data_IF_086606293930
#
_entry.id   IF_086606293930
#
_cell.length_a   1.000
_cell.length_b   1.000
_cell.length_c   1.000
_cell.angle_alpha   90.00
_cell.angle_beta   90.00
_cell.angle_gamma   90.00
#
_symmetry.space_group_name_H-M   'P 1'
#
loop_
_entity.id
_entity.type
_entity.pdbx_description
1 polymer ?
#
# COMPACT_ATOMS: atom_id res chain seq x y z
N UNK A 1 6.73 18.33 6.81
CA UNK A 1 5.28 18.59 5.74
C UNK A 1 4.40 17.39 5.51
N UNK A 2 5.41 16.47 4.52
CA UNK A 2 4.48 15.27 3.91
C UNK A 2 4.10 14.68 5.05
N UNK A 3 4.34 14.22 5.62
CA UNK A 3 3.66 13.20 6.92
C UNK A 3 2.23 13.82 7.32
N UNK A 4 2.16 14.51 7.33
CA UNK A 4 0.52 15.56 8.08
C UNK A 4 -0.42 15.34 6.88
N UNK A 5 0.27 15.63 5.77
CA UNK A 5 -0.52 15.71 4.28
C UNK A 5 -0.27 14.33 4.02
N UNK A 6 0.05 13.28 4.63
CA UNK A 6 -0.47 11.56 3.93
C UNK A 6 -0.97 11.53 5.58
N UNK A 7 -1.44 11.71 6.65
CA UNK A 7 -2.64 11.13 7.62
C UNK A 7 -3.96 12.18 7.32
N UNK A 8 -3.64 13.27 6.86
CA UNK A 8 -4.96 13.94 6.32
C UNK A 8 -5.38 13.11 4.82
N UNK A 9 -4.34 12.92 3.87
CA UNK A 9 -5.27 12.18 3.19
C UNK A 9 -5.72 10.42 3.35
N UNK A 10 -4.99 10.06 4.42
CA UNK A 10 -5.52 8.55 4.77
C UNK A 10 -6.72 8.81 5.51
N UNK A 11 -7.39 10.02 6.16
CA UNK A 11 -8.60 10.39 6.62
C UNK A 11 -9.16 10.30 5.81
N UNK A 12 -9.26 10.67 4.52
CA UNK A 12 -10.21 11.41 3.52
C UNK A 12 -10.40 9.98 3.21
N UNK A 13 -9.70 8.88 3.10
CA UNK A 13 -10.22 7.79 2.02
C UNK A 13 -10.79 6.73 3.30
N UNK A 14 -10.76 7.14 4.51
CA UNK A 14 -11.76 6.26 5.49
C UNK A 14 -11.03 5.58 6.60
N UNK A 15 -9.60 6.01 6.75
CA UNK A 15 -8.58 5.25 8.03
C UNK A 15 -9.52 6.38 9.30
N UNK A 16 -9.39 5.55 10.03
CA UNK A 16 -10.27 6.01 11.23
C UNK A 16 -8.69 5.77 12.57
N UNK A 17 -7.93 7.17 12.49
CA UNK A 17 -6.67 7.12 13.45
C UNK A 17 -7.35 7.42 15.06
N UNK A 18 -7.32 6.81 15.79
CA UNK A 18 -7.54 6.70 17.29
C UNK A 18 -7.27 8.05 17.67
N UNK A 19 -8.34 8.76 18.76
CA UNK A 19 -8.46 9.77 18.82
C UNK A 19 -8.53 9.86 20.43
N UNK A 20 -7.79 10.61 21.03
CA UNK A 20 -8.49 11.45 22.77
C UNK A 20 -9.58 11.76 22.90
N UNK A 21 -9.91 11.95 24.26
CA UNK A 21 -11.37 12.43 24.62
C UNK A 21 -11.52 14.03 24.27
N UNK A 22 -10.53 14.58 23.93
CA UNK A 22 -10.62 16.17 23.55
C UNK A 22 -10.35 16.00 22.32
N UNK A 23 -10.31 15.14 21.09
CA UNK A 23 -10.31 14.82 19.50
C UNK A 23 -8.79 15.03 18.94
N UNK A 24 -7.94 15.00 19.53
CA UNK A 24 -6.63 15.24 19.20
C UNK A 24 -6.34 13.82 18.95
N UNK A 25 -5.44 13.28 18.42
CA UNK A 25 -4.36 12.34 17.47
C UNK A 25 -4.05 11.29 19.15
N UNK A 26 -4.44 10.55 19.38
CA UNK A 26 -3.98 9.59 20.82
C UNK A 26 -2.74 9.05 19.83
N UNK A 27 -1.40 9.81 20.26
CA UNK A 27 -0.17 10.00 19.84
C UNK A 27 0.84 8.77 21.19
N UNK A 28 0.89 7.74 20.27
CA UNK A 28 2.36 6.66 20.96
C UNK A 28 3.64 7.28 20.85
N UNK A 29 4.36 6.41 21.45
CA UNK A 29 5.69 7.04 21.98
C UNK A 29 6.28 4.88 21.84
N UNK A 30 6.89 5.26 20.37
CA UNK A 30 7.28 3.23 20.03
C UNK A 30 8.91 3.31 19.33
N UNK A 31 9.26 2.32 19.60
CA UNK A 31 10.59 2.21 19.02
C UNK A 31 12.01 3.11 19.87
N UNK A 32 12.61 3.40 18.81
CA UNK A 32 13.59 4.46 19.25
C UNK A 32 13.49 6.01 19.43
N UNK A 33 11.77 6.12 19.92
CA UNK A 33 11.66 7.70 19.44
C UNK A 33 11.42 8.24 21.13
N UNK A 34 11.98 9.61 20.88
CA UNK A 34 12.34 10.49 21.83
C UNK A 34 10.65 11.39 22.04
N UNK A 35 9.76 10.84 21.24
CA UNK A 35 8.71 11.98 21.21
C UNK A 35 7.63 11.38 21.13
N UNK A 36 6.19 11.77 21.68
CA UNK A 36 5.06 10.59 21.36
C UNK A 36 4.65 11.59 19.66
N UNK A 37 4.66 10.77 18.70
CA UNK A 37 4.17 11.21 17.23
C UNK A 37 4.07 10.11 16.15
N UNK A 38 3.41 8.59 16.53
CA UNK A 38 2.89 7.52 15.91
C UNK A 38 1.72 7.32 16.30
N UNK A 39 0.53 7.62 15.38
CA UNK A 39 -0.92 7.62 15.54
C UNK A 39 -1.13 6.14 15.15
N UNK A 40 -2.17 5.65 15.67
CA UNK A 40 -2.88 4.28 15.77
C UNK A 40 -4.09 4.79 15.34
N UNK A 41 -4.70 3.44 14.72
CA UNK A 41 -6.18 3.16 14.28
C UNK A 41 -6.51 1.80 14.74
N UNK A 42 -7.41 1.59 15.52
CA UNK A 42 -8.13 0.60 16.52
C UNK A 42 -7.19 0.13 17.25
N UNK A 43 -6.01 0.95 17.68
CA UNK A 43 -4.58 0.61 18.76
C UNK A 43 -4.02 -0.30 18.22
N UNK A 44 -3.45 -1.71 17.76
CA UNK A 44 -2.84 -2.92 17.37
C UNK A 44 -2.50 -2.58 15.92
N UNK A 45 -4.44 -2.63 15.54
CA UNK A 45 -4.95 -2.78 14.37
C UNK A 45 -4.00 -2.08 13.02
N UNK A 46 -3.50 -0.73 13.25
CA UNK A 46 -3.19 -0.15 12.49
C UNK A 46 -3.04 -0.03 10.84
N UNK A 47 -2.37 -1.19 10.67
CA UNK A 47 -1.93 -1.53 9.18
C UNK A 47 -2.98 -2.15 8.51
N UNK A 48 -3.99 -3.30 9.53
CA UNK A 48 -5.61 -3.57 8.77
C UNK A 48 -6.63 -2.57 8.80
N UNK A 49 -6.40 -1.36 9.44
CA UNK A 49 -7.20 -0.16 8.64
C UNK A 49 -6.44 0.58 7.70
N UNK A 50 -5.23 0.71 7.29
CA UNK A 50 -4.63 1.07 6.54
C UNK A 50 -4.99 0.66 5.15
N UNK A 51 -4.36 -1.30 4.99
CA UNK A 51 -5.33 -1.84 3.90
C UNK A 51 -6.81 -1.45 3.39
N UNK A 52 -8.00 -1.90 4.57
CA UNK A 52 -9.02 -1.93 4.10
C UNK A 52 -9.61 -0.59 3.39
N UNK A 53 -8.69 0.85 4.09
CA UNK A 53 -9.70 1.38 3.42
C UNK A 53 -8.80 1.88 2.59
N UNK A 54 -7.91 1.76 1.71
CA UNK A 54 -6.68 2.44 0.57
C UNK A 54 -7.25 1.06 -0.21
N UNK A 55 -7.58 0.26 0.06
CA UNK A 55 -8.38 -1.46 -0.85
C UNK A 55 -9.60 -1.16 -0.98
N UNK A 56 -10.72 -0.55 -0.44
CA UNK A 56 -12.15 0.05 -1.05
C UNK A 56 -11.83 1.42 -1.82
N UNK A 57 -10.77 1.91 -1.69
CA UNK A 57 -10.86 3.42 -2.46
C UNK A 57 -10.38 2.87 -4.12
N UNK A 58 -9.33 2.15 -3.81
CA UNK A 58 -9.03 1.41 -5.48
C UNK A 58 -10.41 0.67 -5.68
N UNK A 59 -10.92 0.09 -5.16
CA UNK A 59 -11.92 -0.54 -5.77
C UNK A 59 -12.97 0.18 -6.48
N UNK A 60 -13.21 1.34 -5.32
CA UNK A 60 -14.25 2.33 -6.18
C UNK A 60 -13.89 3.03 -6.92
N UNK A 61 -12.67 3.16 -7.53
CA UNK A 61 -11.44 4.11 -8.73
C UNK A 61 -11.93 3.35 -9.86
N UNK A 62 -12.77 3.97 -10.94
CA UNK A 62 -13.31 3.08 -12.18
C UNK A 62 -12.09 3.12 -13.06
N UNK A 63 -11.09 4.23 -12.89
CA UNK A 63 -9.58 4.03 -13.78
C UNK A 63 -8.75 3.13 -13.28
N UNK A 64 -8.94 2.01 -11.88
CA UNK A 64 -8.10 1.07 -11.82
C UNK A 64 -8.92 -0.23 -12.42
N UNK A 65 -7.91 -1.07 -12.77
CA UNK A 65 -8.34 -2.37 -13.07
C UNK A 65 -7.38 -2.96 -12.18
N UNK A 66 -7.85 -3.84 -11.27
CA UNK A 66 -7.54 -5.33 -9.97
C UNK A 66 -7.71 -6.34 -11.06
N UNK A 67 -6.21 -6.90 -10.76
CA UNK A 67 -6.02 -8.28 -11.51
C UNK A 67 -5.79 -9.04 -9.94
N UNK A 68 -6.22 -9.72 -9.48
CA UNK A 68 -6.14 -10.62 -8.27
C UNK A 68 -5.26 -12.29 -8.98
N UNK A 69 -5.32 -12.70 -8.57
CA UNK A 69 -4.87 -14.10 -8.40
C UNK A 69 -3.66 -14.28 -9.25
N UNK A 70 -3.09 -13.25 -9.92
CA UNK A 70 -2.15 -12.86 -10.89
C UNK A 70 -0.41 -12.45 -10.03
N UNK A 71 0.72 -13.33 -10.69
CA UNK A 71 1.60 -12.85 -9.97
C UNK A 71 2.91 -12.41 -11.66
N UNK A 72 3.25 -11.25 -11.42
CA UNK A 72 4.22 -10.63 -12.17
C UNK A 72 5.75 -11.76 -12.20
N UNK A 73 6.11 -12.50 -13.54
CA UNK A 73 7.25 -13.04 -13.36
C UNK A 73 8.60 -12.23 -13.97
N UNK A 74 7.88 -11.84 -15.30
CA UNK A 74 9.07 -11.20 -15.57
C UNK A 74 8.68 -9.64 -16.41
N UNK A 75 10.08 -8.45 -16.25
CA UNK A 75 9.67 -7.18 -17.11
C UNK A 75 10.21 -7.51 -18.52
N UNK A 76 9.76 -7.12 -19.26
CA UNK A 76 10.02 -6.85 -20.56
C UNK A 76 10.60 -5.53 -20.69
N UNK A 77 12.27 -5.53 -21.31
CA UNK A 77 12.67 -4.34 -21.29
C UNK A 77 13.99 -4.07 -22.76
N UNK A 78 13.66 -3.30 -23.52
CA UNK A 78 13.59 -2.85 -24.92
C UNK A 78 14.58 -1.49 -24.97
N UNK A 79 16.02 -1.83 -25.41
CA UNK A 79 17.04 -0.14 -25.15
C UNK A 79 17.09 0.47 -24.25
N UNK A 80 16.51 -0.54 -23.12
CA UNK A 80 16.50 0.35 -21.70
C UNK A 80 15.30 0.51 -20.95
N UNK A 81 14.70 0.62 -21.92
CA UNK A 81 13.23 1.14 -21.52
C UNK A 81 12.27 0.10 -21.63
N UNK A 82 11.25 -0.18 -20.25
CA UNK A 82 10.45 -0.83 -20.06
C UNK A 82 9.28 -1.10 -21.18
N UNK A 83 9.03 -2.24 -21.96
CA UNK A 83 7.99 -2.47 -23.01
C UNK A 83 6.64 -3.14 -22.57
N UNK A 84 6.61 -3.83 -21.53
CA UNK A 84 5.89 -4.47 -20.45
C UNK A 84 6.10 -5.23 -19.49
N UNK A 85 5.34 -6.65 -19.08
CA UNK A 85 5.18 -7.90 -18.08
C UNK A 85 4.65 -8.87 -18.38
N UNK A 86 5.33 -9.68 -17.98
CA UNK A 86 4.70 -11.21 -17.95
C UNK A 86 3.75 -11.15 -16.91
N UNK A 87 2.57 -11.79 -16.93
CA UNK A 87 1.50 -12.14 -15.59
C UNK A 87 1.61 -13.61 -15.80
N UNK A 88 1.04 -14.53 -14.74
CA UNK A 88 1.35 -15.34 -14.54
C UNK A 88 -0.05 -15.50 -14.10
N UNK A 89 -1.21 -16.35 -13.98
CA UNK A 89 -2.51 -16.55 -12.94
C UNK A 89 -3.07 -17.54 -14.26
N UNK A 90 -4.01 -18.10 -12.96
CA UNK A 90 -4.99 -19.16 -13.51
C UNK A 90 -4.85 -20.43 -14.70
N UNK A 91 -3.35 -20.78 -14.60
CA UNK A 91 -2.94 -21.75 -15.05
C UNK A 91 -2.45 -21.06 -16.82
N UNK A 92 -2.53 -19.87 -17.17
CA UNK A 92 -2.12 -18.95 -18.05
C UNK A 92 -1.06 -17.87 -18.07
N UNK A 93 -0.19 -17.54 -19.18
CA UNK A 93 0.86 -15.99 -18.68
C UNK A 93 0.11 -15.84 -20.17
N UNK A 94 0.58 -14.42 -19.88
CA UNK A 94 -0.25 -12.81 -20.36
C UNK A 94 0.70 -12.13 -20.35
N UNK A 95 1.41 -11.41 -21.72
CA UNK A 95 2.03 -10.36 -21.79
C UNK A 95 1.45 -8.84 -22.04
N UNK A 96 1.52 -8.33 -20.69
CA UNK A 96 0.87 -6.83 -20.79
C UNK A 96 1.49 -5.90 -21.10
N UNK A 97 1.58 -5.11 -22.56
CA UNK A 97 2.61 -3.66 -22.65
C UNK A 97 2.36 -2.61 -22.16
N UNK A 98 3.01 -2.22 -21.71
CA UNK A 98 3.44 -0.76 -20.49
C UNK A 98 4.89 -0.37 -20.68
N UNK A 99 5.03 1.30 -21.04
CA UNK A 99 5.93 2.35 -20.88
C UNK A 99 6.75 1.94 -18.82
N UNK A 100 6.05 1.54 -18.45
CA UNK A 100 5.76 2.27 -16.95
C UNK A 100 5.69 1.16 -15.97
N UNK A 101 5.90 1.08 -14.61
CA UNK A 101 5.75 -0.23 -14.02
C UNK A 101 6.34 0.24 -12.58
N UNK A 102 5.88 0.09 -11.37
CA UNK A 102 5.94 0.53 -10.26
C UNK A 102 6.18 -0.64 -9.63
N UNK A 103 7.32 -1.11 -8.81
CA UNK A 103 7.41 -2.26 -8.39
C UNK A 103 7.02 -1.85 -6.55
N UNK A 104 5.80 -2.80 -6.03
CA UNK A 104 5.97 -2.58 -4.57
C UNK A 104 5.17 -3.73 -3.76
N UNK A 105 6.12 -4.82 -4.19
CA UNK A 105 6.26 -6.50 -4.01
C UNK A 105 6.24 -7.07 -2.04
N UNK A 106 6.41 -5.62 -1.25
CA UNK A 106 6.80 -6.34 -0.37
C UNK A 106 8.53 -6.41 0.18
N UNK A 107 8.61 -6.97 1.25
CA UNK A 107 10.36 -7.41 1.79
C UNK A 107 10.39 -9.21 1.57
N UNK A 108 11.66 -9.24 1.40
CA UNK A 108 11.89 -11.13 0.99
C UNK A 108 12.31 -11.31 2.34
N UNK A 109 11.39 -11.22 3.76
CA UNK A 109 11.64 -11.88 5.20
C UNK A 109 11.60 -13.26 5.42
N UNK A 110 10.35 -13.59 4.23
CA UNK A 110 9.84 -15.15 3.92
C UNK A 110 11.09 -16.37 3.30
N UNK A 111 12.20 -15.51 3.40
CA UNK A 111 13.59 -16.69 3.44
C UNK A 111 14.22 -16.95 4.42
N UNK A 112 13.76 -16.09 5.52
CA UNK A 112 14.46 -17.20 6.71
C UNK A 112 13.26 -17.66 7.45
N UNK A 113 13.78 -18.69 8.41
CA UNK A 113 13.06 -19.19 9.32
C UNK A 113 13.11 -18.74 10.65
#
# INVERSE_FOLDING_TARGET
EAASQAIEFLERLGVAFDRASQGSFLLGLEAAHSRRRIVHAGGDATGRELVRALAAAVRRTPSIAILEGAEVRRLFVEDGEITGVLVVGDGDAVSLPTGSVVLATGGIGGLFN
#
